data_IF_527770412072
#
_entry.id   IF_527770412072
#
_cell.length_a   1.000
_cell.length_b   1.000
_cell.length_c   1.000
_cell.angle_alpha   90.00
_cell.angle_beta   90.00
_cell.angle_gamma   90.00
#
_symmetry.space_group_name_H-M   'P 1'
#
loop_
_entity.id
_entity.type
_entity.pdbx_description
1 polymer ?
#
# COMPACT_ATOMS: atom_id res chain seq x y z
N UNK A 1 -61.24 -3.25 21.40
CA UNK A 1 -60.13 -2.47 20.98
C UNK A 1 -59.18 -3.05 20.79
N UNK A 2 -58.68 -4.38 20.42
CA UNK A 2 -57.31 -4.85 20.54
C UNK A 2 -56.66 -5.45 18.89
N UNK A 3 -57.66 -5.52 17.98
CA UNK A 3 -57.49 -6.08 17.01
C UNK A 3 -56.40 -5.06 15.81
N UNK A 4 -57.06 -3.54 16.17
CA UNK A 4 -55.94 -2.47 15.19
C UNK A 4 -54.66 -2.34 15.93
N UNK A 5 -54.10 -2.54 16.70
CA UNK A 5 -52.67 -2.67 16.99
C UNK A 5 -51.88 -3.68 16.86
N UNK A 6 -52.92 -4.65 16.58
CA UNK A 6 -51.66 -5.78 16.14
C UNK A 6 -51.60 -5.85 14.11
N UNK A 7 -52.76 -5.18 13.90
CA UNK A 7 -52.73 -5.06 11.96
C UNK A 7 -51.15 -3.87 11.81
N UNK A 8 -51.44 -2.87 12.79
CA UNK A 8 -50.38 -1.76 12.54
C UNK A 8 -48.71 -2.03 12.80
N UNK A 9 -48.99 -2.90 13.86
CA UNK A 9 -47.77 -3.88 13.75
C UNK A 9 -46.85 -4.58 13.09
N UNK A 10 -47.74 -5.38 12.46
CA UNK A 10 -47.90 -5.90 11.21
C UNK A 10 -47.54 -5.43 9.87
N UNK A 11 -47.94 -4.11 10.00
CA UNK A 11 -47.94 -3.41 8.28
C UNK A 11 -46.15 -2.33 8.46
N UNK A 12 -45.85 -2.23 10.05
CA UNK A 12 -44.86 -1.52 10.11
C UNK A 12 -43.64 -2.80 10.19
N UNK A 13 -43.76 -3.88 10.62
CA UNK A 13 -42.46 -5.23 10.26
C UNK A 13 -42.43 -5.08 8.50
N UNK A 14 -43.83 -5.26 8.16
CA UNK A 14 -43.73 -5.35 6.56
C UNK A 14 -42.75 -4.26 5.78
N UNK A 15 -43.08 -3.19 6.59
CA UNK A 15 -42.57 -1.90 5.73
C UNK A 15 -40.73 -2.11 5.75
N UNK A 16 -40.79 -2.26 7.22
CA UNK A 16 -39.00 -2.69 7.40
C UNK A 16 -38.26 -3.45 6.64
N UNK A 17 -39.32 -4.45 6.24
CA UNK A 17 -38.55 -5.51 5.02
C UNK A 17 -38.39 -5.32 3.38
N UNK A 18 -39.41 -3.95 3.36
CA UNK A 18 -39.57 -3.85 1.92
C UNK A 18 -38.22 -2.55 1.53
N UNK A 19 -37.98 -2.31 3.08
CA UNK A 19 -36.89 -1.04 2.52
C UNK A 19 -35.53 -1.84 1.87
N UNK A 20 -35.13 -1.51 0.41
CA UNK A 20 -33.76 -2.21 0.29
C UNK A 20 -32.66 -1.43 1.48
N UNK A 21 -31.65 -2.61 2.17
CA UNK A 21 -30.91 -2.82 2.80
C UNK A 21 -29.83 -1.81 2.12
N UNK A 22 -29.44 -0.64 2.78
CA UNK A 22 -28.42 0.19 1.98
C UNK A 22 -27.04 -0.54 1.54
N UNK A 23 -26.83 -0.78 0.19
CA UNK A 23 -26.11 -1.35 -1.14
C UNK A 23 -24.39 -1.09 -0.31
N UNK A 24 -24.30 -1.67 0.30
CA UNK A 24 -23.20 -2.64 1.62
C UNK A 24 -21.90 -2.85 0.34
N UNK A 25 -22.49 -2.52 -1.18
CA UNK A 25 -20.89 -3.21 -1.78
C UNK A 25 -19.80 -2.16 -1.31
N UNK A 26 -18.55 -2.55 -1.46
CA UNK A 26 -17.43 -1.50 -1.07
C UNK A 26 -16.84 -1.92 -2.35
N UNK A 27 -16.30 -1.07 -3.25
CA UNK A 27 -15.15 -1.02 -4.24
C UNK A 27 -13.84 -0.95 -3.49
N UNK A 28 -13.13 -1.70 -3.82
CA UNK A 28 -11.56 -1.95 -3.75
C UNK A 28 -11.17 -1.67 -5.11
N UNK A 29 -9.50 -0.55 -4.54
CA UNK A 29 -8.85 -0.33 -5.43
C UNK A 29 -7.56 -1.28 -5.38
N UNK A 30 -7.02 -1.56 -4.40
CA UNK A 30 -5.92 -2.98 -3.78
C UNK A 30 -6.26 -4.38 -5.02
N UNK A 31 -4.89 -5.27 -5.11
CA UNK A 31 -4.38 -5.84 -5.05
C UNK A 31 -5.77 -7.11 -4.95
N UNK A 32 -5.95 -7.08 -3.62
CA UNK A 32 -6.53 -8.32 -2.75
C UNK A 32 -7.51 -7.63 -1.75
N UNK A 33 -7.54 -6.42 -1.77
CA UNK A 33 -8.90 -5.63 -0.85
C UNK A 33 -8.15 -5.10 0.44
N UNK A 34 -6.81 -4.97 -0.29
CA UNK A 34 -5.80 -4.14 1.53
C UNK A 34 -6.06 -2.75 1.88
N UNK A 35 -6.47 -2.30 0.62
CA UNK A 35 -7.42 -0.61 0.96
C UNK A 35 -8.86 -1.02 2.04
N UNK A 36 -9.28 -1.89 1.89
CA UNK A 36 -10.21 -1.94 2.74
C UNK A 36 -10.49 -2.25 3.79
N UNK A 37 -8.86 -3.25 4.30
CA UNK A 37 -8.78 -3.58 5.51
C UNK A 37 -8.43 -2.43 6.42
N UNK A 38 -6.93 -1.81 5.59
CA UNK A 38 -6.70 -0.53 5.95
C UNK A 38 -7.38 0.56 6.34
N UNK A 39 -8.50 0.57 5.75
CA UNK A 39 -10.09 1.73 6.03
C UNK A 39 -10.45 1.10 7.14
N UNK A 40 -10.65 0.19 7.57
CA UNK A 40 -11.07 -0.78 8.52
C UNK A 40 -10.04 0.05 10.43
N UNK A 41 -8.81 -0.48 10.15
CA UNK A 41 -7.75 -0.08 10.81
C UNK A 41 -7.78 1.29 11.25
N UNK A 42 -7.92 2.24 10.22
CA UNK A 42 -8.22 3.31 10.71
C UNK A 42 -9.36 4.00 11.17
N UNK A 43 -10.49 3.20 10.53
CA UNK A 43 -11.55 3.94 11.61
C UNK A 43 -11.94 3.59 13.18
N UNK A 44 -10.60 2.09 13.23
CA UNK A 44 -10.95 2.06 14.65
C UNK A 44 -9.46 2.92 15.48
N UNK A 45 -8.65 3.29 15.10
CA UNK A 45 -7.83 4.30 15.20
C UNK A 45 -8.04 5.73 15.23
N UNK A 46 -9.73 6.04 14.68
CA UNK A 46 -10.47 7.22 14.51
C UNK A 46 -9.43 8.71 13.68
N UNK A 47 -8.80 7.80 12.73
CA UNK A 47 -8.00 8.60 11.44
C UNK A 47 -9.23 8.35 10.36
N UNK A 48 -9.81 9.61 10.03
CA UNK A 48 -10.60 9.61 9.04
C UNK A 48 -9.62 9.88 7.67
N UNK A 49 -8.84 10.82 7.66
CA UNK A 49 -8.27 11.16 6.63
C UNK A 49 -6.50 10.66 6.98
N UNK A 50 -5.69 9.34 6.60
CA UNK A 50 -4.73 9.14 6.83
C UNK A 50 -3.44 9.50 6.05
N UNK A 51 -2.89 9.94 6.25
CA UNK A 51 -1.78 10.30 5.46
C UNK A 51 -0.82 9.10 5.03
N UNK A 52 -0.25 9.29 3.59
CA UNK A 52 0.26 7.87 3.31
C UNK A 52 2.21 8.34 2.67
N UNK A 53 2.84 7.44 2.80
CA UNK A 53 4.04 7.03 2.11
C UNK A 53 3.67 5.82 1.12
N UNK A 54 3.54 5.97 0.16
CA UNK A 54 3.38 4.61 -1.36
C UNK A 54 4.24 4.71 -1.95
N UNK A 55 5.53 3.47 -1.47
CA UNK A 55 6.97 3.57 -2.32
C UNK A 55 6.66 1.92 -3.03
N UNK A 56 6.70 2.71 -4.55
CA UNK A 56 6.10 1.81 -5.74
C UNK A 56 5.41 1.49 -5.79
N UNK A 57 4.07 3.14 -6.13
CA UNK A 57 3.20 3.63 -6.26
C UNK A 57 2.31 2.74 -7.90
N UNK A 58 2.95 2.60 -8.51
CA UNK A 58 3.07 1.96 -10.22
C UNK A 58 1.52 2.83 -10.95
N UNK A 59 0.32 2.63 -10.42
CA UNK A 59 -0.49 2.96 -11.19
C UNK A 59 -0.95 3.92 -10.14
N UNK A 60 -2.01 5.01 -11.11
CA UNK A 60 -2.27 5.54 -9.96
C UNK A 60 -4.08 5.23 -9.35
N UNK A 61 -4.76 4.31 -9.85
CA UNK A 61 -5.99 3.72 -9.42
C UNK A 61 -6.24 2.23 -9.42
N UNK A 62 -5.38 1.40 -10.16
CA UNK A 62 -5.17 0.00 -10.35
C UNK A 62 -4.17 -0.90 -9.28
N UNK A 63 -4.19 -1.61 -8.82
CA UNK A 63 -3.40 -2.32 -7.59
C UNK A 63 -2.85 -1.20 -6.76
N UNK A 64 -3.84 -0.36 -6.39
CA UNK A 64 -3.03 0.81 -5.56
C UNK A 64 -4.06 0.59 -4.05
N UNK A 65 -3.09 0.55 -3.20
CA UNK A 65 -3.55 0.61 -1.63
C UNK A 65 -3.70 1.84 -0.90
N UNK A 66 -3.45 2.86 -1.74
CA UNK A 66 -3.72 4.30 -1.23
C UNK A 66 -4.89 5.06 -1.94
N UNK A 67 -4.94 4.52 -3.07
CA UNK A 67 -6.15 5.40 -3.98
C UNK A 67 -7.36 5.62 -3.23
N UNK A 68 -7.81 4.70 -2.86
CA UNK A 68 -9.31 4.34 -1.76
C UNK A 68 -9.39 5.46 -0.83
N UNK A 69 -8.23 5.94 0.22
CA UNK A 69 -7.99 7.31 0.67
C UNK A 69 -7.87 8.67 -0.31
N UNK A 70 -7.30 8.95 -1.07
CA UNK A 70 -6.77 9.71 -2.17
C UNK A 70 -8.67 10.24 -2.35
N UNK A 71 -9.29 9.30 -2.67
CA UNK A 71 -10.97 9.11 -3.32
C UNK A 71 -12.10 9.75 -2.51
N UNK A 72 -11.68 9.54 -0.91
CA UNK A 72 -11.82 9.79 0.27
C UNK A 72 -11.58 11.02 0.83
N UNK A 73 -10.76 12.15 -0.31
CA UNK A 73 -10.01 13.43 0.45
C UNK A 73 -8.84 13.43 0.87
N UNK A 74 -8.21 11.95 1.46
CA UNK A 74 -6.69 11.98 2.24
C UNK A 74 -5.77 12.28 1.09
N UNK A 75 -4.71 12.63 1.16
CA UNK A 75 -2.90 13.02 0.72
C UNK A 75 -2.19 11.95 1.20
N UNK A 76 -1.05 12.06 0.41
CA UNK A 76 -0.05 11.74 0.38
C UNK A 76 1.07 12.24 -0.64
N UNK A 77 2.17 11.02 -0.32
CA UNK A 77 3.41 11.42 -1.00
C UNK A 77 3.59 9.99 -1.81
N UNK A 78 3.84 9.83 -2.99
CA UNK A 78 3.67 8.74 -3.94
C UNK A 78 5.31 8.78 -4.53
N UNK A 79 6.02 7.42 -4.53
CA UNK A 79 7.19 7.26 -4.72
C UNK A 79 7.24 6.12 -6.02
N UNK A 80 7.92 6.88 -7.52
CA UNK A 80 7.09 6.03 -8.30
C UNK A 80 8.91 6.40 -9.59
N UNK A 81 10.02 5.25 -9.96
CA UNK A 81 10.94 5.44 -10.40
C UNK A 81 10.20 5.38 -11.79
N UNK A 82 9.47 5.16 -12.31
CA UNK A 82 9.12 5.27 -13.63
C UNK A 82 8.45 6.51 -14.34
N UNK A 83 9.28 7.07 -15.00
CA UNK A 83 8.84 8.58 -15.35
C UNK A 83 7.39 8.42 -15.91
N UNK A 84 6.98 7.95 -16.57
CA UNK A 84 5.76 7.67 -17.44
C UNK A 84 4.63 7.29 -16.55
N UNK A 85 5.03 6.86 -15.39
CA UNK A 85 3.81 6.53 -14.66
C UNK A 85 3.73 7.26 -13.66
N UNK A 86 4.86 7.87 -13.01
CA UNK A 86 5.06 8.87 -12.21
C UNK A 86 4.18 10.18 -12.89
N UNK A 87 4.14 10.37 -13.95
CA UNK A 87 3.48 11.44 -14.69
C UNK A 87 2.23 11.46 -14.68
N UNK A 88 1.47 9.83 -15.21
CA UNK A 88 0.17 9.60 -14.92
C UNK A 88 -0.63 9.50 -13.33
N UNK A 89 0.37 9.73 -12.65
CA UNK A 89 -0.13 9.59 -11.39
C UNK A 89 -0.36 10.91 -11.09
N UNK A 90 0.62 11.96 -11.14
CA UNK A 90 0.48 13.52 -11.02
C UNK A 90 -0.77 14.19 -11.77
N UNK A 91 -0.92 13.34 -13.08
CA UNK A 91 -2.10 13.81 -13.61
C UNK A 91 -3.57 13.32 -12.91
N UNK A 92 -3.75 12.57 -12.38
CA UNK A 92 -4.95 11.84 -11.99
C UNK A 92 -5.28 12.17 -10.62
N UNK A 93 -3.83 11.97 -9.55
CA UNK A 93 -3.85 12.18 -8.45
C UNK A 93 -3.65 13.38 -7.97
N UNK A 94 -3.71 14.83 -8.28
CA UNK A 94 -3.41 16.33 -7.87
C UNK A 94 -3.36 16.62 -6.53
N UNK A 95 -3.98 16.16 -5.31
CA UNK A 95 -3.67 16.62 -4.14
C UNK A 95 -1.95 15.76 -3.81
N UNK A 96 -1.98 14.90 -4.45
CA UNK A 96 -0.67 14.06 -4.02
C UNK A 96 0.45 14.45 -4.60
N UNK A 97 1.81 14.42 -4.38
CA UNK A 97 2.85 14.76 -4.49
C UNK A 97 3.59 13.23 -4.59
N UNK A 98 3.79 13.16 -6.29
CA UNK A 98 4.55 12.11 -6.52
C UNK A 98 6.00 12.44 -7.07
N UNK A 99 6.92 11.79 -6.81
CA UNK A 99 8.48 11.87 -6.57
C UNK A 99 8.84 10.78 -7.70
N UNK A 100 9.41 11.10 -8.83
CA UNK A 100 10.21 10.42 -9.50
C UNK A 100 11.38 10.25 -9.30
N UNK A 101 11.63 8.92 -7.66
CA UNK A 101 12.85 8.61 -7.48
C UNK A 101 12.55 6.96 -7.21
N UNK A 102 13.89 6.64 -6.92
CA UNK A 102 13.80 5.15 -5.98
C UNK A 102 14.07 5.59 -4.37
N UNK A 103 14.03 4.56 -3.44
CA UNK A 103 13.89 4.55 -1.88
C UNK A 103 15.66 3.96 -1.97
N UNK A 104 16.17 4.90 -1.23
CA UNK A 104 17.75 4.53 -0.98
C UNK A 104 17.71 3.48 0.48
N UNK A 105 18.20 2.31 0.73
CA UNK A 105 18.45 1.55 1.47
C UNK A 105 20.11 1.58 2.14
N UNK A 106 21.05 2.61 1.51
CA UNK A 106 22.16 2.76 1.76
C UNK A 106 22.49 4.58 1.23
N UNK A 107 24.25 4.47 1.11
CA UNK A 107 24.48 5.82 1.19
C UNK A 107 24.72 6.34 -0.50
N UNK A 108 23.99 5.46 -1.23
CA UNK A 108 23.74 5.67 -2.88
C UNK A 108 22.97 7.06 -2.87
N UNK A 109 23.17 7.48 -3.85
CA UNK A 109 21.93 8.46 -4.50
C UNK A 109 21.41 8.24 -5.84
N UNK A 110 22.08 7.50 -6.24
CA UNK A 110 21.63 7.07 -7.82
C UNK A 110 21.70 5.14 -7.70
N UNK A 111 20.36 5.02 -8.79
CA UNK A 111 21.04 3.35 -9.32
C UNK A 111 20.22 3.14 -10.45
N UNK A 112 20.73 2.15 -10.86
CA UNK A 112 20.00 1.66 -12.11
C UNK A 112 19.01 0.96 -11.98
N UNK A 113 17.76 1.74 -12.97
CA UNK A 113 16.38 0.79 -12.54
C UNK A 113 16.39 0.50 -14.02
N UNK A 114 15.88 -0.98 -13.76
CA UNK A 114 15.60 -1.82 -15.12
C UNK A 114 14.09 -2.00 -15.39
N UNK A 115 13.76 -1.18 -16.72
CA UNK A 115 12.60 -1.09 -17.18
C UNK A 115 12.19 -2.57 -17.81
N UNK A 116 11.26 -3.16 -17.35
CA UNK A 116 10.40 -4.26 -18.45
C UNK A 116 9.51 -4.16 -19.32
N UNK A 117 9.00 -4.83 -20.25
CA UNK A 117 8.14 -4.97 -20.75
C UNK A 117 6.71 -5.26 -20.45
N UNK A 118 6.61 -5.84 -18.82
CA UNK A 118 5.77 -5.68 -18.39
C UNK A 118 6.28 -4.44 -17.01
N UNK A 119 5.69 -3.51 -16.72
CA UNK A 119 5.89 -2.12 -15.45
C UNK A 119 5.40 -2.30 -14.28
N UNK A 120 4.97 -3.47 -14.08
CA UNK A 120 4.68 -4.03 -12.78
C UNK A 120 5.97 -5.40 -12.43
N UNK A 121 6.48 -5.09 -13.32
CA UNK A 121 7.90 -6.34 -13.20
C UNK A 121 9.16 -5.22 -12.80
N UNK A 122 9.00 -3.61 -13.12
CA UNK A 122 10.42 -2.83 -13.19
C UNK A 122 10.96 -3.35 -11.87
N UNK A 123 11.98 -3.22 -11.58
CA UNK A 123 13.10 -3.41 -10.27
C UNK A 123 14.62 -2.79 -9.98
N UNK A 124 14.86 -2.32 -9.17
CA UNK A 124 16.43 -1.79 -9.14
C UNK A 124 17.23 -3.00 -9.11
N UNK A 125 16.82 -4.19 -9.07
CA UNK A 125 17.91 -5.33 -9.28
C UNK A 125 18.12 -6.05 -10.49
N UNK A 126 18.98 -5.91 -10.58
CA UNK A 126 19.75 -6.49 -12.04
C UNK A 126 19.27 -8.12 -12.13
N UNK A 127 19.71 -8.88 -11.14
CA UNK A 127 19.44 -9.93 -10.61
C UNK A 127 18.15 -10.22 -11.12
N UNK A 128 17.24 -9.65 -10.21
CA UNK A 128 15.81 -9.92 -10.57
C UNK A 128 15.15 -9.59 -11.99
N UNK A 129 15.57 -8.70 -12.49
CA UNK A 129 15.71 -8.60 -14.02
C UNK A 129 16.25 -9.65 -15.07
N UNK A 130 17.26 -9.81 -14.72
CA UNK A 130 17.77 -10.89 -15.61
C UNK A 130 17.10 -12.38 -14.95
N UNK A 131 16.61 -12.50 -14.20
CA UNK A 131 16.07 -13.55 -13.51
C UNK A 131 14.72 -13.92 -14.34
N UNK A 132 13.75 -12.72 -14.25
CA UNK A 132 12.72 -12.60 -15.34
C UNK A 132 12.54 -12.72 -16.88
N UNK A 133 13.89 -11.76 -17.42
CA UNK A 133 13.94 -12.13 -17.95
C UNK A 133 13.91 -13.49 -19.50
N UNK A 134 15.17 -14.45 -17.86
CA UNK A 134 15.67 -15.71 -18.47
C UNK A 134 14.41 -16.00 -18.69
N UNK A 135 12.77 -16.47 -18.32
CA UNK A 135 11.82 -17.01 -18.69
C UNK A 135 11.32 -16.89 -19.70
N UNK A 136 11.81 -15.91 -20.62
CA UNK A 136 11.28 -15.39 -22.18
C UNK A 136 10.26 -14.83 -22.65
N UNK A 137 9.27 -14.85 -21.54
CA UNK A 137 8.49 -13.88 -21.82
C UNK A 137 8.52 -12.67 -21.56
N UNK A 138 9.30 -11.90 -20.79
CA UNK A 138 9.70 -10.72 -20.43
C UNK A 138 10.98 -10.72 -20.46
N UNK A 139 11.37 -9.12 -20.56
CA UNK A 139 12.35 -8.61 -21.52
C UNK A 139 12.92 -7.13 -20.91
N UNK A 140 14.20 -6.74 -20.47
CA UNK A 140 14.42 -5.66 -20.12
C UNK A 140 14.29 -4.75 -21.25
N UNK A 141 13.15 -3.76 -21.29
CA UNK A 141 13.38 -2.61 -22.25
C UNK A 141 14.52 -1.34 -22.34
N UNK A 142 14.89 -1.33 -21.74
CA UNK A 142 15.50 0.28 -21.01
C UNK A 142 15.96 -0.12 -19.88
N UNK A 143 16.91 0.90 -19.51
CA UNK A 143 17.48 0.70 -18.05
C UNK A 143 18.02 2.28 -17.94
N UNK A 144 17.45 2.89 -17.04
CA UNK A 144 17.96 4.50 -16.38
C UNK A 144 18.52 4.40 -15.04
N UNK A 145 19.35 5.37 -15.14
CA UNK A 145 19.75 6.01 -13.49
C UNK A 145 18.93 7.13 -13.13
N UNK A 146 18.24 6.66 -11.77
CA UNK A 146 17.61 7.25 -10.83
C UNK A 146 18.01 7.50 -9.92
N UNK A 147 17.79 9.08 -9.41
CA UNK A 147 17.80 9.04 -8.18
C UNK A 147 17.41 8.67 -6.71
N UNK A 148 18.08 8.37 -6.07
CA UNK A 148 17.77 7.85 -4.26
C UNK A 148 17.40 8.84 -3.62
N UNK A 149 16.20 8.72 -2.64
CA UNK A 149 16.22 9.65 -1.71
C UNK A 149 15.77 8.11 -0.71
N UNK A 150 16.27 8.58 0.70
CA UNK A 150 16.07 7.75 1.99
C UNK A 150 14.84 8.51 2.71
N UNK A 151 13.96 7.16 3.16
CA UNK A 151 12.54 7.30 3.93
C UNK A 151 12.70 8.78 4.71
N UNK A 152 13.27 9.38 5.20
CA UNK A 152 13.59 9.92 6.42
C UNK A 152 14.24 11.05 5.37
N UNK A 153 14.39 11.34 4.20
CA UNK A 153 14.64 12.60 3.57
C UNK A 153 13.31 12.62 2.97
N UNK A 154 12.54 11.79 2.79
CA UNK A 154 11.42 11.94 1.97
C UNK A 154 9.99 12.46 3.18
N UNK A 155 9.96 11.91 3.91
CA UNK A 155 9.48 12.14 5.31
C UNK A 155 9.46 13.62 5.87
N UNK A 156 10.80 13.76 6.34
CA UNK A 156 10.93 15.23 6.43
C UNK A 156 10.60 16.13 5.86
N UNK A 157 11.14 16.09 3.91
CA UNK A 157 10.52 17.48 3.38
C UNK A 157 9.21 17.36 2.92
N UNK A 158 8.13 16.39 3.36
CA UNK A 158 7.26 16.09 2.66
C UNK A 158 5.87 16.17 3.88
N UNK A 159 6.38 15.97 4.57
CA UNK A 159 4.81 15.81 5.85
C UNK A 159 5.51 16.34 6.99
N UNK A 160 4.29 16.75 7.68
CA UNK A 160 4.68 17.61 9.25
C UNK A 160 5.33 16.76 10.17
N UNK A 161 4.52 15.60 10.18
CA UNK A 161 4.94 14.36 10.95
C UNK A 161 4.88 13.37 9.81
N UNK A 162 5.84 12.03 11.11
CA UNK A 162 5.16 10.57 10.28
C UNK A 162 3.96 10.52 9.71
N UNK A 163 3.83 10.08 8.44
CA UNK A 163 2.52 9.41 7.32
C UNK A 163 1.87 8.22 8.70
N UNK A 164 0.72 8.24 8.27
CA UNK A 164 -0.13 6.94 9.07
C UNK A 164 -0.36 5.92 8.52
N UNK A 165 0.33 5.55 6.81
CA UNK A 165 0.23 4.66 6.70
C UNK A 165 1.32 5.33 5.60
N UNK A 166 2.44 3.87 5.49
CA UNK A 166 3.49 3.18 4.76
C UNK A 166 3.62 2.15 4.05
N UNK A 167 2.97 1.98 2.38
CA UNK A 167 2.74 0.88 1.62
C UNK A 167 4.08 0.77 1.11
N UNK A 168 4.82 -0.19 1.20
CA UNK A 168 6.12 -0.73 0.34
C UNK A 168 5.59 -2.08 -0.80
N UNK A 169 6.26 -1.68 -1.81
CA UNK A 169 5.33 -2.80 -3.12
C UNK A 169 6.41 -2.28 -4.03
N UNK A 170 8.25 -3.09 -3.87
CA UNK A 170 9.26 -2.59 -5.11
C UNK A 170 9.85 -3.73 -5.68
N UNK A 171 9.06 -4.64 -5.77
CA UNK A 171 9.67 -6.27 -6.42
C UNK A 171 10.78 -6.44 -5.92
N UNK A 172 11.22 -7.10 -4.72
CA UNK A 172 12.41 -7.62 -3.93
C UNK A 172 12.81 -7.15 -3.17
N UNK A 173 13.00 -5.93 -2.83
CA UNK A 173 13.68 -4.43 -2.12
C UNK A 173 13.15 -4.20 -0.87
N UNK A 174 11.67 -4.60 -0.86
CA UNK A 174 11.02 -4.25 0.33
C UNK A 174 11.58 -4.73 1.59
N UNK A 175 12.25 -5.61 2.04
CA UNK A 175 13.18 -6.40 3.41
C UNK A 175 14.20 -4.99 3.57
N UNK A 176 15.05 -4.55 2.63
CA UNK A 176 16.06 -3.71 2.54
C UNK A 176 16.03 -2.32 3.03
N UNK A 177 13.95 -1.85 2.75
CA UNK A 177 13.94 -0.86 2.97
C UNK A 177 13.33 -0.53 4.34
N UNK A 178 12.53 -1.35 4.58
CA UNK A 178 12.03 -1.79 5.68
C UNK A 178 13.68 -1.80 7.18
N UNK A 179 15.13 -2.54 6.79
CA UNK A 179 15.84 -2.48 7.36
C UNK A 179 16.67 -0.70 7.79
N UNK A 180 16.42 -0.85 6.39
CA UNK A 180 16.68 1.17 6.11
C UNK A 180 16.33 1.73 7.18
N UNK A 181 15.07 1.85 7.73
CA UNK A 181 14.01 2.75 8.35
C UNK A 181 14.22 2.86 10.04
N UNK A 182 14.09 4.29 10.48
CA UNK A 182 14.27 4.04 11.95
C UNK A 182 13.02 4.07 12.48
N UNK A 183 12.97 2.99 13.01
CA UNK A 183 11.67 2.78 13.95
C UNK A 183 11.63 3.36 14.82
N UNK A 184 12.70 4.13 15.57
CA UNK A 184 13.12 5.02 16.64
C UNK A 184 12.28 6.41 16.18
N UNK A 185 12.67 7.07 15.38
CA UNK A 185 12.00 8.41 15.03
C UNK A 185 10.83 8.43 13.95
N UNK A 186 10.45 7.26 13.99
CA UNK A 186 9.52 7.32 12.73
C UNK A 186 8.47 6.15 13.37
N UNK A 187 6.98 6.47 13.20
CA UNK A 187 6.03 5.55 13.75
C UNK A 187 5.16 5.63 12.92
N UNK A 188 5.06 5.44 11.68
CA UNK A 188 3.70 5.18 11.33
C UNK A 188 2.63 4.13 11.98
N UNK A 189 1.54 4.41 11.99
CA UNK A 189 0.53 3.59 12.53
C UNK A 189 -0.06 2.37 12.00
N UNK A 190 -0.01 2.44 10.61
CA UNK A 190 0.25 0.90 9.97
C UNK A 190 1.47 0.82 8.40
N UNK A 191 2.10 -0.05 8.53
CA UNK A 191 2.40 -0.99 7.15
C UNK A 191 1.56 -1.66 5.98
N UNK A 192 1.92 -1.55 5.23
CA UNK A 192 1.38 -2.48 4.39
C UNK A 192 2.49 -3.09 3.00
N UNK A 193 2.66 -4.04 3.31
CA UNK A 193 4.10 -4.63 2.71
C UNK A 193 3.84 -6.16 1.92
N UNK A 194 4.47 -6.05 0.79
CA UNK A 194 4.56 -7.06 -0.14
C UNK A 194 5.51 -8.08 0.71
N UNK A 195 5.34 -9.41 0.56
CA UNK A 195 5.69 -10.66 1.72
C UNK A 195 6.22 -11.63 0.62
N UNK A 196 5.75 -11.50 -0.54
CA UNK A 196 5.45 -12.73 -1.29
C UNK A 196 6.63 -12.39 -2.28
N UNK A 197 7.27 -13.37 -2.96
CA UNK A 197 8.47 -13.47 -3.79
C UNK A 197 7.47 -13.80 -5.29
N UNK A 198 7.83 -12.85 -6.31
CA UNK A 198 7.14 -12.80 -7.94
C UNK A 198 7.67 -14.48 -8.14
N UNK A 199 7.19 -15.21 -8.83
CA UNK A 199 7.44 -16.27 -9.57
C UNK A 199 6.13 -16.47 -10.88
N UNK A 200 6.85 -17.36 -11.98
CA UNK A 200 5.40 -17.65 -12.77
C UNK A 200 5.41 -19.33 -12.72
N UNK A 201 6.07 -19.91 -11.95
CA UNK A 201 6.22 -21.78 -11.84
C UNK A 201 5.16 -21.93 -10.58
N UNK A 202 4.30 -20.83 -9.77
CA UNK A 202 3.46 -21.56 -8.53
C UNK A 202 4.73 -21.55 -7.56
N UNK A 203 5.60 -21.16 -7.72
CA UNK A 203 6.89 -21.49 -6.34
C UNK A 203 6.97 -20.59 -5.66
N UNK A 204 6.12 -19.82 -5.79
CA UNK A 204 6.38 -18.22 -4.71
C UNK A 204 6.39 -19.05 -3.25
N UNK A 205 7.17 -17.50 -2.46
CA UNK A 205 7.63 -17.51 -1.25
C UNK A 205 7.12 -16.60 -0.10
N UNK A 206 6.36 -17.13 0.68
CA UNK A 206 6.59 -15.94 1.80
C UNK A 206 7.28 -15.55 2.77
N UNK A 207 7.72 -14.06 2.39
CA UNK A 207 8.78 -13.68 3.24
C UNK A 207 8.83 -13.77 4.81
N UNK A 208 8.64 -14.97 5.76
CA UNK A 208 8.46 -14.80 6.69
C UNK A 208 9.39 -13.83 7.58
N UNK A 209 10.67 -13.42 6.93
CA UNK A 209 12.15 -13.05 7.12
C UNK A 209 11.39 -11.08 7.41
N UNK A 210 10.56 -10.54 6.72
CA UNK A 210 10.23 -9.36 7.22
C UNK A 210 8.74 -9.71 7.95
N UNK A 211 8.09 -10.44 8.06
CA UNK A 211 7.05 -10.31 9.61
C UNK A 211 7.79 -10.83 10.42
N UNK A 212 8.77 -11.35 10.89
CA UNK A 212 9.35 -11.30 12.31
C UNK A 212 10.26 -10.29 12.41
N UNK A 213 10.92 -9.71 11.03
CA UNK A 213 11.31 -8.25 11.62
C UNK A 213 10.47 -7.31 12.40
N UNK A 214 9.33 -7.17 11.40
CA UNK A 214 8.03 -6.22 12.18
C UNK A 214 7.81 -6.42 12.87
N UNK A 215 7.81 -7.31 13.84
CA UNK A 215 6.97 -8.39 15.28
C UNK A 215 7.94 -7.75 16.19
N UNK A 216 9.37 -7.98 15.32
CA UNK A 216 10.65 -7.65 16.80
C UNK A 216 10.69 -5.78 16.70
N UNK A 217 9.82 -5.04 15.87
CA UNK A 217 10.16 -3.62 15.68
C UNK A 217 8.39 -2.97 16.70
N UNK A 218 8.01 -3.86 17.18
CA UNK A 218 6.95 -3.55 18.02
C UNK A 218 5.52 -3.42 16.92
N UNK A 219 5.59 -4.11 15.99
CA UNK A 219 4.18 -3.78 15.44
C UNK A 219 3.89 -5.70 15.92
N UNK A 220 2.08 -5.77 15.19
CA UNK A 220 1.95 -6.85 15.26
C UNK A 220 1.03 -7.13 13.46
N UNK A 221 1.26 -8.55 13.08
CA UNK A 221 0.15 -8.92 11.79
C UNK A 221 -1.24 -8.58 11.98
N UNK A 222 -1.79 -7.87 11.39
CA UNK A 222 -3.14 -7.74 11.47
C UNK A 222 -3.93 -8.27 10.28
N UNK A 223 -3.17 -8.30 9.23
CA UNK A 223 -3.91 -9.27 7.97
C UNK A 223 -2.86 -9.33 7.22
N UNK A 224 -3.17 -10.54 6.73
CA UNK A 224 -2.23 -10.78 5.13
C UNK A 224 -3.03 -11.67 4.24
N UNK A 225 -3.36 -10.89 3.27
CA UNK A 225 -3.76 -11.11 2.30
C UNK A 225 -3.23 -12.19 0.99
N UNK A 226 -2.43 -12.48 1.70
CA UNK A 226 -1.32 -13.53 0.78
C UNK A 226 -0.02 -13.07 -0.07
N UNK A 227 -0.29 -11.65 -0.73
CA UNK A 227 0.31 -11.46 -1.90
C UNK A 227 1.44 -10.26 -0.25
N UNK A 228 0.57 -9.11 0.26
CA UNK A 228 0.88 -8.19 1.39
C UNK A 228 0.62 -8.93 2.58
N UNK A 229 1.01 -8.13 3.84
CA UNK A 229 1.13 -8.45 4.78
C UNK A 229 0.76 -6.94 5.92
N UNK A 230 -0.31 -6.76 6.61
CA UNK A 230 -0.59 -5.60 6.99
C UNK A 230 0.06 -5.24 8.54
N UNK A 231 0.83 -4.62 8.98
CA UNK A 231 1.35 -4.54 10.36
C UNK A 231 0.53 -3.29 10.66
N UNK A 232 0.68 -3.19 12.01
CA UNK A 232 -0.37 -2.12 12.97
C UNK A 232 0.52 -2.04 14.27
N UNK A 233 0.96 -0.72 14.46
CA UNK A 233 1.69 -0.29 15.62
C UNK A 233 1.10 -0.81 16.92
N UNK A 234 1.40 -1.52 17.45
CA UNK A 234 1.19 -1.59 18.73
C UNK A 234 0.67 -1.11 20.04
N UNK A 235 1.37 0.04 19.99
CA UNK A 235 0.94 1.19 21.38
C UNK A 235 -0.02 1.87 20.22
N UNK A 236 -0.35 2.09 19.58
CA UNK A 236 -1.36 2.75 18.58
C UNK A 236 -2.79 1.84 18.77
N UNK A 237 -2.34 1.14 18.44
CA UNK A 237 -3.80 0.25 18.91
C UNK A 237 -4.34 0.09 20.13
N UNK A 238 -3.43 0.05 20.98
CA UNK A 238 -3.59 -0.61 22.14
C UNK A 238 -4.40 1.11 22.87
N UNK A 239 -4.32 2.02 22.38
CA UNK A 239 -4.10 3.49 23.14
C UNK A 239 -5.66 3.70 22.12
N UNK A 240 -6.23 2.92 21.14
CA UNK A 240 -7.48 4.04 20.36
C UNK A 240 -8.86 4.36 21.03
#
# INVERSE_FOLDING_TARGET
MKIGTRILNLLSRVKTSLIPSPDQHRTSYAQCGEDLILNHIFQALKIEKPTYLDIGAHDPKYISNTYFFYKNGAGGVLVEPDHELCRKITKTRSRDICLNVGVSVDARKEADFYIMNSRTLNTFSKEEADRIAAQGIYRITDVRTVQLLSIDEIVKAHFPSCPNLISIDVEGWDYEILKSFDFRSLRPEVFCVETLTFTTKNDENKRTDIIDFMLSNEYFLYADTYINSIFVERRAWENR
#
